data_IF_645014118682
#
_entry.id   IF_645014118682
#
_cell.length_a   1.000
_cell.length_b   1.000
_cell.length_c   1.000
_cell.angle_alpha   90.00
_cell.angle_beta   90.00
_cell.angle_gamma   90.00
#
_symmetry.space_group_name_H-M   'P 1'
#
loop_
_entity.id
_entity.type
_entity.pdbx_description
1 polymer ?
#
# COMPACT_ATOMS: atom_id res chain seq x y z
N UNK A 1 -12.05 -21.46 2.43
CA UNK A 1 -11.96 -20.46 0.78
C UNK A 1 -12.01 -19.55 1.68
N UNK A 2 -11.72 -18.15 1.11
CA UNK A 2 -12.05 -16.98 1.59
C UNK A 2 -13.23 -17.01 0.48
N UNK A 3 -14.68 -17.00 0.61
CA UNK A 3 -15.57 -16.71 -0.29
C UNK A 3 -15.72 -15.34 -0.92
N UNK A 4 -15.56 -14.24 -0.26
CA UNK A 4 -15.88 -13.75 -0.15
C UNK A 4 -14.44 -12.86 -1.28
N UNK A 5 -13.25 -13.36 -0.58
CA UNK A 5 -12.37 -12.91 -1.88
C UNK A 5 -12.04 -13.06 -3.05
N UNK A 6 -12.65 -14.65 -3.41
CA UNK A 6 -13.06 -15.17 -4.51
C UNK A 6 -13.91 -14.45 -5.48
N UNK A 7 -15.26 -14.35 -4.45
CA UNK A 7 -16.28 -13.39 -5.25
C UNK A 7 -15.99 -11.85 -6.05
N UNK A 8 -15.07 -11.90 -5.43
CA UNK A 8 -14.29 -10.48 -5.47
C UNK A 8 -13.57 -10.32 -6.69
N UNK A 9 -12.93 -11.36 -6.53
CA UNK A 9 -11.82 -11.59 -8.05
C UNK A 9 -12.80 -12.06 -9.66
N UNK A 10 -13.73 -12.60 -9.29
CA UNK A 10 -14.35 -13.27 -10.09
C UNK A 10 -15.46 -11.55 -10.76
N UNK A 11 -15.94 -10.36 -10.11
CA UNK A 11 -16.52 -9.61 -10.35
C UNK A 11 -15.21 -9.13 -11.24
N UNK A 12 -14.08 -8.91 -10.42
CA UNK A 12 -12.66 -8.04 -11.66
C UNK A 12 -12.85 -8.65 -12.40
N UNK A 13 -12.48 -9.96 -12.98
CA UNK A 13 -12.37 -10.50 -14.24
C UNK A 13 -13.54 -10.96 -15.09
N UNK A 14 -14.53 -10.22 -14.27
CA UNK A 14 -16.40 -9.87 -15.41
C UNK A 14 -16.21 -8.55 -15.80
N UNK A 15 -15.50 -7.59 -15.24
CA UNK A 15 -15.32 -6.20 -15.49
C UNK A 15 -13.69 -6.10 -16.55
N UNK A 16 -12.95 -6.73 -16.11
CA UNK A 16 -11.85 -6.63 -16.86
C UNK A 16 -11.03 -8.33 -17.82
N UNK A 17 -12.50 -8.64 -18.63
CA UNK A 17 -12.01 -9.62 -19.43
C UNK A 17 -11.00 -10.23 -20.84
N UNK A 18 -10.04 -9.30 -19.93
CA UNK A 18 -8.77 -9.37 -20.74
C UNK A 18 -7.83 -9.84 -19.54
N UNK A 19 -8.23 -9.54 -18.03
CA UNK A 19 -7.21 -10.15 -17.19
C UNK A 19 -7.57 -11.95 -17.33
N UNK A 20 -6.26 -12.77 -16.94
CA UNK A 20 -6.46 -13.81 -16.57
C UNK A 20 -5.92 -14.82 -15.76
N UNK A 21 -6.66 -15.61 -14.83
CA UNK A 21 -6.84 -15.79 -13.19
C UNK A 21 -5.51 -17.21 -13.84
N UNK A 22 -4.36 -17.66 -12.70
CA UNK A 22 -3.85 -18.51 -12.57
C UNK A 22 -3.89 -18.78 -10.81
N UNK A 23 -4.72 -19.80 -10.12
CA UNK A 23 -4.74 -20.22 -9.13
C UNK A 23 -3.71 -21.28 -8.63
N UNK A 24 -2.93 -21.17 -7.60
CA UNK A 24 -2.29 -22.34 -6.91
C UNK A 24 -2.75 -22.48 -5.29
N UNK A 25 -2.07 -22.96 -4.28
CA UNK A 25 -2.74 -23.41 -3.32
C UNK A 25 -2.60 -22.23 -2.27
N UNK A 26 -1.34 -21.15 -2.94
CA UNK A 26 -1.24 -20.02 -1.57
C UNK A 26 -2.34 -18.77 -2.16
N UNK A 27 -2.06 -18.40 -3.41
CA UNK A 27 -2.51 -17.15 -4.39
C UNK A 27 -3.11 -17.37 -5.57
N UNK A 28 -3.94 -16.01 -5.43
CA UNK A 28 -4.05 -16.20 -7.30
C UNK A 28 -3.56 -15.00 -7.65
N UNK A 29 -3.14 -15.48 -9.33
CA UNK A 29 -2.14 -14.43 -9.81
C UNK A 29 -3.20 -14.01 -11.19
N UNK A 30 -3.33 -12.71 -11.61
CA UNK A 30 -4.22 -12.01 -12.01
C UNK A 30 -3.39 -11.10 -12.98
N UNK A 31 -3.41 -11.79 -14.25
CA UNK A 31 -2.55 -10.65 -15.38
C UNK A 31 -2.98 -10.70 -16.67
N UNK A 32 -3.15 -9.39 -17.35
CA UNK A 32 -3.50 -9.58 -18.42
C UNK A 32 -3.35 -8.04 -19.32
N UNK A 33 -4.16 -7.60 -20.01
CA UNK A 33 -4.29 -6.38 -20.07
C UNK A 33 -5.23 -5.99 -19.09
N UNK A 34 -5.00 -4.75 -18.18
CA UNK A 34 -6.29 -3.66 -17.58
C UNK A 34 -6.69 -2.72 -18.31
N UNK A 35 -7.89 -2.59 -18.58
CA UNK A 35 -8.69 -1.73 -18.85
C UNK A 35 -9.17 -0.47 -18.24
N UNK A 36 -8.81 0.67 -18.15
CA UNK A 36 -8.94 1.89 -17.03
C UNK A 36 -10.08 2.96 -18.24
N UNK A 37 -10.58 3.64 -16.91
CA UNK A 37 -11.31 4.92 -17.43
C UNK A 37 -11.70 5.37 -15.56
N UNK A 38 -10.50 6.67 -15.59
CA UNK A 38 -9.91 7.15 -14.44
C UNK A 38 -10.22 8.72 -14.28
N UNK A 39 -10.98 9.48 -13.38
CA UNK A 39 -10.59 10.69 -13.19
C UNK A 39 -10.29 11.30 -11.70
N UNK A 40 -9.45 12.16 -12.22
CA UNK A 40 -9.20 12.80 -11.52
C UNK A 40 -9.10 14.39 -11.39
N UNK A 41 -9.54 14.95 -10.22
CA UNK A 41 -9.77 16.71 -10.52
C UNK A 41 -10.30 17.06 -12.01
N UNK A 42 -11.07 16.48 -12.38
CA UNK A 42 -11.96 16.70 -13.79
C UNK A 42 -10.94 16.57 -15.06
N UNK A 43 -9.68 15.57 -14.88
CA UNK A 43 -8.91 15.41 -15.65
C UNK A 43 -9.35 13.69 -15.84
N UNK A 44 -9.44 13.47 -17.28
CA UNK A 44 -9.63 11.70 -17.73
C UNK A 44 -8.41 11.26 -18.01
N UNK A 45 -8.16 9.89 -17.79
CA UNK A 45 -6.81 9.26 -18.14
C UNK A 45 -8.14 8.13 -18.45
N UNK A 46 -7.70 7.73 -20.03
CA UNK A 46 -8.43 6.32 -20.40
C UNK A 46 -6.92 5.55 -21.27
N UNK A 47 -7.23 3.97 -21.12
CA UNK A 47 -6.38 3.42 -21.73
C UNK A 47 -6.43 2.00 -21.32
N UNK A 48 -5.24 1.05 -21.26
CA UNK A 48 -4.92 0.25 -21.52
C UNK A 48 -3.75 -0.28 -20.51
N UNK A 49 -3.53 -1.10 -19.18
CA UNK A 49 -1.70 -1.40 -19.11
C UNK A 49 -1.36 -2.90 -19.15
N UNK A 50 -0.52 -3.22 -19.36
CA UNK A 50 0.00 -4.86 -19.00
C UNK A 50 -0.14 -4.78 -17.43
N UNK A 51 -0.34 -5.84 -16.21
CA UNK A 51 -0.17 -5.82 -15.23
C UNK A 51 -0.40 -6.97 -14.85
N UNK A 52 0.07 -7.27 -13.49
CA UNK A 52 -0.03 -8.58 -12.93
C UNK A 52 -0.44 -8.30 -11.32
N UNK A 53 -1.13 -8.86 -10.97
CA UNK A 53 -2.04 -8.76 -9.50
C UNK A 53 -1.57 -10.31 -8.80
N UNK A 54 -1.08 -10.12 -7.52
CA UNK A 54 -0.65 -11.59 -6.53
C UNK A 54 -1.28 -10.99 -5.39
N UNK A 55 -2.59 -11.99 -5.03
CA UNK A 55 -3.31 -12.00 -4.07
C UNK A 55 -3.40 -12.94 -3.38
N UNK A 56 -2.42 -12.88 -2.09
CA UNK A 56 -2.72 -14.24 -1.20
C UNK A 56 -3.75 -14.44 -0.56
N UNK A 57 -4.17 -16.41 -0.60
CA UNK A 57 -5.78 -16.60 -0.26
C UNK A 57 -5.93 -16.14 0.69
N UNK A 58 -5.06 -15.65 1.68
CA UNK A 58 -5.29 -15.23 3.05
C UNK A 58 -5.56 -13.94 3.36
N UNK A 59 -5.52 -12.97 2.37
CA UNK A 59 -6.10 -11.27 1.74
C UNK A 59 -7.45 -11.54 3.20
N UNK A 60 -7.25 -10.50 3.92
CA UNK A 60 -6.75 -9.11 3.70
C UNK A 60 -5.52 -8.94 4.35
N UNK A 61 -5.32 -10.47 5.62
CA UNK A 61 -4.03 -10.47 5.99
C UNK A 61 -2.43 -10.23 5.30
N UNK A 62 -2.39 -10.21 4.57
CA UNK A 62 -1.22 -9.58 3.48
C UNK A 62 -1.69 -8.66 2.15
N UNK A 63 -0.79 -7.71 1.81
CA UNK A 63 -0.95 -6.77 1.16
C UNK A 63 -1.08 -6.90 -0.55
N UNK A 64 -1.96 -7.11 -1.56
CA UNK A 64 -1.72 -7.20 -2.97
C UNK A 64 -0.27 -6.53 -3.12
N UNK A 65 0.26 -7.97 -4.13
CA UNK A 65 1.24 -7.25 -4.94
C UNK A 65 1.01 -6.72 -6.47
N UNK A 66 1.60 -5.38 -6.60
CA UNK A 66 1.18 -5.34 -8.14
C UNK A 66 2.45 -4.76 -8.66
N UNK A 67 2.21 -5.05 -10.17
CA UNK A 67 3.04 -5.34 -11.28
C UNK A 67 2.04 -4.21 -12.56
N UNK A 68 3.28 -3.81 -12.79
CA UNK A 68 3.28 -2.86 -14.53
C UNK A 68 4.33 -3.21 -15.19
N UNK A 69 3.81 -3.53 -16.48
CA UNK A 69 5.18 -3.80 -17.40
C UNK A 69 5.49 -2.86 -18.77
N UNK A 70 5.06 -1.87 -18.29
CA UNK A 70 5.02 -0.83 -19.52
C UNK A 70 4.80 0.59 -18.82
N UNK A 71 5.84 0.71 -18.33
CA UNK A 71 6.55 2.40 -17.52
C UNK A 71 7.30 3.20 -18.05
N UNK A 72 7.58 4.34 -17.90
CA UNK A 72 9.04 5.17 -18.18
C UNK A 72 9.89 4.49 -17.62
N UNK A 73 11.29 4.30 -17.79
CA UNK A 73 12.54 4.04 -17.17
C UNK A 73 12.54 5.24 -16.39
N UNK A 74 12.01 6.40 -16.08
CA UNK A 74 12.32 7.87 -15.29
C UNK A 74 11.40 7.14 -14.13
N UNK A 75 10.42 6.48 -13.92
CA UNK A 75 9.75 6.18 -12.97
C UNK A 75 10.30 5.85 -11.39
N UNK A 76 10.37 6.64 -10.37
CA UNK A 76 10.38 6.22 -9.01
C UNK A 76 10.14 5.37 -8.14
N UNK A 77 9.17 4.76 -9.14
CA UNK A 77 8.33 3.78 -8.13
C UNK A 77 7.56 2.38 -8.24
N UNK A 78 8.75 1.95 -8.70
CA UNK A 78 9.32 0.12 -8.95
C UNK A 78 10.33 -0.28 -8.40
N UNK A 79 9.76 -1.37 -7.16
CA UNK A 79 10.67 -1.66 -6.19
C UNK A 79 11.37 -2.90 -7.67
N UNK A 80 12.71 -3.41 -6.49
CA UNK A 80 13.86 -4.39 -7.21
C UNK A 80 12.94 -5.39 -7.49
N UNK A 81 11.98 -5.96 -7.02
CA UNK A 81 11.48 -6.73 -7.70
C UNK A 81 10.41 -6.78 -8.43
N UNK A 82 10.24 -5.63 -9.45
CA UNK A 82 9.52 -4.76 -10.47
C UNK A 82 7.83 -4.89 -10.09
N UNK A 83 8.21 -5.02 -8.38
CA UNK A 83 6.21 -4.51 -7.80
C UNK A 83 6.16 -3.27 -7.73
N UNK A 84 5.35 -2.80 -7.79
CA UNK A 84 4.76 -1.06 -7.71
C UNK A 84 4.41 -0.64 -6.08
N UNK A 85 5.48 0.31 -6.04
CA UNK A 85 5.13 1.50 -4.88
C UNK A 85 3.79 1.97 -4.58
N UNK A 86 2.70 1.35 -4.10
CA UNK A 86 1.56 1.95 -4.18
C UNK A 86 1.52 2.98 -3.13
N UNK A 87 1.84 2.80 -1.95
CA UNK A 87 1.53 3.49 -0.80
C UNK A 87 2.70 2.69 0.46
N UNK A 88 2.71 3.33 1.13
CA UNK A 88 3.31 2.95 2.66
C UNK A 88 2.47 1.51 2.97
N UNK A 89 3.23 0.31 3.33
CA UNK A 89 2.85 -0.49 3.94
C UNK A 89 1.82 -0.29 5.13
N UNK A 90 2.27 0.70 5.75
CA UNK A 90 1.63 1.26 7.31
C UNK A 90 0.60 1.50 6.31
N UNK A 91 0.04 2.31 5.88
CA UNK A 91 -1.17 2.89 4.78
C UNK A 91 -2.16 1.73 4.48
N UNK A 92 -1.52 1.02 3.36
CA UNK A 92 -2.20 -0.35 3.03
C UNK A 92 -2.89 -1.32 4.33
N UNK A 93 -2.41 -1.17 5.32
CA UNK A 93 -2.61 -2.03 6.54
C UNK A 93 -3.69 -1.61 7.57
N UNK A 94 -3.55 -0.12 7.59
CA UNK A 94 -4.32 0.56 7.95
C UNK A 94 -5.96 0.73 7.05
N UNK A 95 -5.71 0.73 6.02
CA UNK A 95 -6.94 1.14 4.69
C UNK A 95 -7.23 -0.93 4.58
N UNK A 96 -6.97 -1.63 4.78
CA UNK A 96 -7.35 -2.84 4.80
C UNK A 96 -7.97 -3.40 6.04
N UNK A 97 -7.45 -3.30 6.91
CA UNK A 97 -8.34 -3.28 8.43
C UNK A 97 -9.38 -2.50 8.36
N UNK A 98 -10.09 -1.73 8.06
CA UNK A 98 -11.12 -1.11 7.93
C UNK A 98 -11.71 -1.26 6.58
N UNK A 99 -11.25 -1.74 5.53
CA UNK A 99 -12.45 -2.16 3.96
C UNK A 99 -11.19 -3.16 3.82
N UNK A 100 -12.02 -4.63 4.25
CA UNK A 100 -11.57 -5.94 4.21
C UNK A 100 -11.44 -6.67 2.33
N UNK A 101 -11.15 -5.52 1.47
CA UNK A 101 -12.23 -5.43 0.27
C UNK A 101 -11.14 -5.28 -0.92
N UNK A 102 -10.75 -6.47 -1.81
CA UNK A 102 -9.82 -6.32 -3.39
C UNK A 102 -10.07 -5.49 -3.79
N UNK A 103 -11.61 -4.80 -4.40
CA UNK A 103 -12.02 -4.03 -5.22
C UNK A 103 -11.81 -2.62 -4.28
N UNK A 104 -12.12 -2.48 -3.19
CA UNK A 104 -11.83 -1.09 -2.56
C UNK A 104 -10.37 -1.13 -2.60
N UNK A 105 -9.59 -1.90 -2.42
CA UNK A 105 -7.88 -1.76 -2.77
C UNK A 105 -7.42 -1.29 -3.83
N UNK A 106 -7.62 -2.00 -5.03
CA UNK A 106 -7.59 -1.92 -6.59
C UNK A 106 -8.08 -0.07 -6.24
N UNK A 107 -9.38 0.70 -6.37
CA UNK A 107 -9.73 1.60 -6.58
C UNK A 107 -9.03 2.69 -5.78
N UNK A 108 -8.56 2.25 -4.59
CA UNK A 108 -8.08 3.38 -3.74
C UNK A 108 -6.24 3.68 -4.33
N UNK A 109 -6.12 2.23 -4.36
CA UNK A 109 -4.13 2.39 -4.50
C UNK A 109 -3.83 2.04 -5.83
N UNK A 110 -4.44 1.09 -6.77
CA UNK A 110 -3.97 0.42 -8.09
C UNK A 110 -4.36 1.93 -8.72
N UNK A 111 -5.50 2.00 -8.91
CA UNK A 111 -6.21 2.70 -9.95
C UNK A 111 -5.52 4.53 -10.00
N UNK A 112 -5.64 4.64 -8.92
CA UNK A 112 -4.71 6.08 -8.06
C UNK A 112 -3.37 5.85 -8.91
N UNK A 113 -2.58 4.65 -8.98
CA UNK A 113 -0.94 4.27 -9.27
C UNK A 113 -1.26 4.46 -10.93
N UNK A 114 -2.14 3.64 -11.52
CA UNK A 114 -2.46 3.86 -13.38
C UNK A 114 -2.44 5.35 -13.75
N UNK A 115 -3.18 6.07 -12.65
CA UNK A 115 -3.69 7.24 -13.40
C UNK A 115 -2.12 8.17 -12.93
N UNK A 116 -1.70 7.80 -11.85
CA UNK A 116 -0.31 8.48 -11.66
C UNK A 116 0.62 8.36 -13.40
N UNK A 117 0.93 7.02 -13.72
CA UNK A 117 1.30 6.46 -14.55
C UNK A 117 1.32 7.56 -16.08
N UNK A 118 -0.28 7.52 -15.93
CA UNK A 118 -0.62 8.12 -17.25
C UNK A 118 -0.09 9.79 -17.58
N UNK A 119 -0.38 10.64 -16.00
CA UNK A 119 -0.11 11.36 -15.92
C UNK A 119 1.61 11.67 -15.63
N UNK A 120 2.28 11.11 -15.31
CA UNK A 120 3.77 11.27 -15.61
C UNK A 120 4.15 11.06 -17.05
N UNK A 121 3.55 9.87 -17.78
CA UNK A 121 4.36 9.70 -19.40
C UNK A 121 3.76 11.02 -20.00
N UNK A 122 2.71 11.64 -19.73
CA UNK A 122 2.43 12.92 -20.07
C UNK A 122 2.85 14.06 -19.76
N UNK A 123 3.36 14.51 -18.68
CA UNK A 123 3.23 15.90 -18.21
C UNK A 123 4.91 15.65 -16.93
N UNK A 124 5.20 14.76 -16.52
CA UNK A 124 6.89 14.40 -16.23
C UNK A 124 6.81 14.77 -14.54
N UNK A 125 5.22 14.97 -13.86
CA UNK A 125 5.36 15.30 -12.43
C UNK A 125 4.12 14.60 -11.97
N UNK A 126 4.20 14.60 -10.57
CA UNK A 126 2.94 13.62 -9.85
C UNK A 126 1.59 14.51 -9.52
N UNK A 127 0.59 13.96 -10.36
CA UNK A 127 -0.97 14.56 -9.96
C UNK A 127 -1.29 14.46 -8.38
N UNK A 128 -1.34 13.99 -7.80
CA UNK A 128 -1.41 13.50 -5.61
C UNK A 128 -0.29 14.30 -5.13
N UNK A 129 0.24 15.22 -5.74
CA UNK A 129 1.71 15.62 -4.82
C UNK A 129 3.17 14.87 -5.15
N UNK A 130 4.12 15.91 -5.16
CA UNK A 130 5.51 15.06 -4.88
C UNK A 130 5.85 14.69 -3.62
N UNK A 131 5.03 13.45 -3.19
CA UNK A 131 5.80 12.94 -1.98
C UNK A 131 7.52 12.60 -2.23
N UNK A 132 8.50 12.47 -1.32
CA UNK A 132 9.57 12.52 -1.53
C UNK A 132 10.01 10.93 -1.91
N UNK A 133 10.91 10.48 -2.47
CA UNK A 133 11.06 9.21 -3.25
C UNK A 133 12.00 8.33 -2.30
N UNK A 134 11.81 7.05 -2.02
CA UNK A 134 12.93 6.14 -1.40
C UNK A 134 12.03 6.26 0.08
N UNK A 135 12.93 6.38 0.90
CA UNK A 135 12.40 6.34 2.47
C UNK A 135 12.20 7.64 3.04
N UNK A 136 12.77 8.65 2.76
CA UNK A 136 11.90 9.76 2.87
C UNK A 136 10.51 10.19 2.32
N UNK A 137 10.01 9.37 1.62
CA UNK A 137 8.90 9.22 0.78
C UNK A 137 7.83 8.58 1.82
N UNK A 138 8.52 7.35 2.26
CA UNK A 138 7.56 6.31 3.47
C UNK A 138 7.67 6.80 4.50
N UNK A 139 8.73 7.94 4.99
CA UNK A 139 8.39 8.63 5.92
C UNK A 139 7.44 9.35 6.26
N UNK A 140 7.21 10.20 5.41
CA UNK A 140 6.35 11.49 5.17
C UNK A 140 4.74 10.87 5.41
N UNK A 141 4.37 9.77 5.08
CA UNK A 141 2.79 9.57 5.56
C UNK A 141 3.31 9.68 6.91
N UNK A 142 3.86 9.16 8.03
CA UNK A 142 4.12 8.81 9.25
C UNK A 142 3.79 10.26 9.80
N UNK A 143 4.38 11.10 9.09
CA UNK A 143 4.62 12.80 9.46
C UNK A 143 3.29 13.40 9.64
N UNK A 144 2.90 13.20 8.45
CA UNK A 144 1.89 14.50 8.03
C UNK A 144 0.52 13.52 8.33
N UNK A 145 0.34 12.32 7.80
CA UNK A 145 -0.83 11.52 7.93
C UNK A 145 -1.02 11.32 9.26
N UNK A 146 -0.03 10.41 10.25
CA UNK A 146 -0.33 10.33 11.55
C UNK A 146 0.28 11.43 12.85
N UNK A 147 0.34 12.68 11.50
CA UNK A 147 0.85 14.00 12.60
C UNK A 147 1.86 13.36 13.90
N UNK A 148 3.08 12.57 13.42
CA UNK A 148 4.33 12.24 14.76
C UNK A 148 5.63 13.11 14.01
N UNK A 149 6.28 13.22 15.15
CA UNK A 149 7.91 13.64 14.70
C UNK A 149 8.63 12.08 14.23
N UNK A 150 9.61 12.63 14.15
CA UNK A 150 10.70 10.97 13.40
C UNK A 150 10.93 10.53 14.95
N UNK A 151 11.23 10.97 16.00
CA UNK A 151 11.19 10.44 17.31
C UNK A 151 10.19 9.81 17.68
N UNK A 152 8.61 10.39 17.52
CA UNK A 152 7.27 9.63 17.75
C UNK A 152 7.55 8.57 16.69
N UNK A 153 7.86 8.62 15.75
CA UNK A 153 7.59 7.17 14.37
C UNK A 153 8.79 6.21 15.63
N UNK A 154 10.19 6.70 15.54
CA UNK A 154 10.99 5.70 16.03
C UNK A 154 10.24 5.06 17.54
N UNK A 155 9.36 5.45 18.35
CA UNK A 155 8.65 5.31 19.08
C UNK A 155 7.84 4.34 19.22
N UNK A 156 6.69 4.40 18.23
CA UNK A 156 6.01 3.84 17.69
C UNK A 156 6.47 2.51 16.80
N UNK A 157 7.55 2.52 16.34
CA UNK A 157 8.09 1.19 15.65
C UNK A 157 8.94 0.34 16.17
N UNK A 158 9.34 0.53 17.82
CA UNK A 158 10.18 -0.06 18.93
C UNK A 158 8.38 -0.30 20.05
N UNK A 159 7.77 0.18 20.11
CA UNK A 159 6.54 -0.31 20.41
C UNK A 159 5.76 -1.75 20.18
N UNK A 160 5.88 -1.34 18.57
CA UNK A 160 5.39 -2.92 17.53
C UNK A 160 6.36 -3.81 17.91
N UNK A 161 7.52 -3.30 17.53
CA UNK A 161 8.57 -4.57 17.71
C UNK A 161 8.46 -5.43 19.44
N UNK A 162 8.84 -4.50 20.09
CA UNK A 162 8.44 -5.38 21.59
C UNK A 162 7.34 -5.88 21.97
N UNK A 163 5.68 -5.74 21.17
CA UNK A 163 4.85 -5.98 21.67
C UNK A 163 3.97 -5.15 22.67
N UNK A 164 5.02 -4.29 22.86
CA UNK A 164 4.81 -2.81 24.31
C UNK A 164 3.45 -2.35 23.98
N UNK A 165 2.51 -2.71 23.56
CA UNK A 165 1.03 -1.49 23.06
C UNK A 165 0.66 -1.51 24.35
N UNK A 166 0.12 -0.73 25.12
CA UNK A 166 -0.47 -0.18 26.55
C UNK A 166 -1.64 0.62 26.33
N UNK A 167 -2.78 0.84 25.73
CA UNK A 167 -4.52 0.98 25.47
C UNK A 167 -4.53 1.81 26.42
N UNK A 168 -4.46 1.56 27.39
CA UNK A 168 -5.02 2.81 28.90
C UNK A 168 -3.75 3.82 29.21
N UNK A 169 -2.64 3.42 28.32
CA UNK A 169 -1.23 4.64 28.82
C UNK A 169 -1.87 6.33 27.88
N UNK A 170 -1.22 6.94 28.04
CA UNK A 170 -1.31 8.10 27.73
C UNK A 170 -0.63 7.97 26.26
N UNK A 171 -0.95 8.56 25.07
CA UNK A 171 -0.43 8.35 23.65
C UNK A 171 1.40 9.12 23.82
N UNK A 172 1.83 8.37 22.78
CA UNK A 172 3.13 9.06 22.64
C UNK A 172 3.63 10.30 21.94
N UNK A 173 2.20 10.09 21.35
CA UNK A 173 2.02 11.60 20.25
C UNK A 173 1.98 12.64 21.04
N UNK A 174 2.30 12.94 22.45
CA UNK A 174 1.72 14.35 23.53
C UNK A 174 -0.04 14.87 23.55
N UNK A 175 -0.91 14.02 22.68
CA UNK A 175 -2.19 14.49 22.55
C UNK A 175 -2.51 14.57 23.59
N UNK A 176 -2.20 14.01 24.85
CA UNK A 176 -2.69 13.59 26.20
C UNK A 176 -4.30 12.76 26.29
N UNK A 177 -4.45 12.04 24.89
CA UNK A 177 -5.46 11.04 25.04
C UNK A 177 -5.04 9.58 25.23
N UNK A 178 -5.35 8.77 25.94
CA UNK A 178 -5.17 7.35 25.98
C UNK A 178 -5.16 6.82 24.48
N UNK A 179 -3.90 6.10 24.55
CA UNK A 179 -3.45 5.43 23.30
C UNK A 179 -4.34 4.61 22.52
N UNK A 180 -4.96 3.87 22.81
CA UNK A 180 -6.28 3.37 22.14
C UNK A 180 -7.54 4.37 21.53
N UNK A 181 -7.37 5.42 22.00
CA UNK A 181 -8.12 6.44 21.60
C UNK A 181 -7.94 7.77 20.61
N UNK A 182 -6.15 7.48 20.42
CA UNK A 182 -5.14 8.08 19.22
C UNK A 182 -4.58 6.85 18.76
N UNK A 183 -3.27 6.89 18.56
CA UNK A 183 -2.29 6.11 17.67
C UNK A 183 -2.81 4.51 17.44
N UNK A 184 -3.73 4.08 18.91
CA UNK A 184 -3.44 2.58 18.80
C UNK A 184 -4.46 2.16 17.87
N UNK A 185 -5.80 2.62 17.43
CA UNK A 185 -6.43 2.50 16.04
C UNK A 185 -5.53 1.95 14.73
N UNK A 186 -4.46 2.41 14.50
CA UNK A 186 -3.42 2.23 13.64
C UNK A 186 -2.45 1.19 13.90
N UNK A 187 -2.13 1.42 15.38
CA UNK A 187 -1.26 0.13 15.81
C UNK A 187 -1.50 -1.31 16.06
N UNK A 188 -2.94 -1.07 16.88
CA UNK A 188 -3.49 -2.29 17.57
C UNK A 188 -3.58 -3.76 16.76
N UNK A 189 -3.89 -3.24 15.24
CA UNK A 189 -4.37 -4.20 13.93
C UNK A 189 -2.72 -4.68 13.29
N UNK A 190 -1.48 -4.23 13.55
CA UNK A 190 -0.28 -4.32 12.89
C UNK A 190 0.37 -5.07 14.28
N UNK A 191 0.36 -4.74 15.32
CA UNK A 191 0.52 -5.91 16.29
C UNK A 191 -0.22 -7.24 16.82
N UNK A 192 -1.83 -7.08 16.18
CA UNK A 192 -2.46 -8.50 16.29
C UNK A 192 -1.73 -9.18 15.39
N UNK A 193 -1.78 -9.37 14.19
CA UNK A 193 -0.95 -10.01 12.85
C UNK A 193 -0.09 -9.95 13.31
N UNK A 194 1.08 -11.29 12.82
CA UNK A 194 2.26 -11.48 12.58
C UNK A 194 2.35 -11.09 11.32
N UNK A 195 2.09 -11.23 10.09
CA UNK A 195 2.37 -10.86 8.90
C UNK A 195 2.02 -9.32 8.99
N UNK A 196 1.60 -8.74 9.27
CA UNK A 196 1.21 -7.19 9.14
C UNK A 196 2.35 -6.35 10.15
N UNK A 197 2.35 -6.97 11.50
CA UNK A 197 4.16 -6.56 11.69
C UNK A 197 5.47 -7.13 11.01
N UNK A 198 5.30 -7.98 10.38
CA UNK A 198 6.65 -8.36 10.22
C UNK A 198 6.84 -7.38 8.89
N UNK A 199 5.46 -7.02 7.82
CA UNK A 199 5.99 -6.08 6.59
C UNK A 199 5.60 -5.20 7.21
N UNK A 200 5.00 -4.47 7.73
CA UNK A 200 5.40 -2.85 8.66
C UNK A 200 7.12 -3.07 9.74
N UNK A 201 7.42 -3.52 9.92
CA UNK A 201 8.99 -4.10 10.12
C UNK A 201 9.51 -3.69 9.58
N UNK A 202 9.30 -4.29 8.35
CA UNK A 202 10.79 -4.73 7.38
C UNK A 202 10.37 -3.27 6.02
N UNK A 203 9.53 -2.42 6.19
CA UNK A 203 9.06 -1.31 5.84
C UNK A 203 9.95 -0.29 6.92
N UNK A 204 9.85 -0.34 8.08
CA UNK A 204 10.46 0.53 9.42
C UNK A 204 12.18 0.39 8.94
N UNK A 205 12.40 -0.93 8.98
CA UNK A 205 14.31 -1.25 8.70
C UNK A 205 14.26 -0.61 7.38
N UNK A 206 13.72 -0.30 6.70
CA UNK A 206 14.40 0.64 5.42
C UNK A 206 13.74 2.08 5.59
N UNK A 207 13.57 2.51 6.22
CA UNK A 207 13.48 4.17 6.92
C UNK A 207 14.41 4.34 8.08
N UNK A 208 14.28 3.33 8.94
CA UNK A 208 15.53 3.44 9.93
C UNK A 208 17.02 3.64 9.64
N UNK A 209 17.39 2.39 8.52
CA UNK A 209 18.54 2.59 7.69
C UNK A 209 18.65 3.56 6.91
N UNK A 210 17.93 4.16 6.33
CA UNK A 210 18.06 5.30 5.20
C UNK A 210 18.29 4.57 3.94
N UNK A 211 17.61 3.57 4.08
CA UNK A 211 18.20 2.58 2.67
C UNK A 211 17.11 2.85 1.86
N UNK A 212 17.24 3.57 1.19
CA UNK A 212 16.72 4.02 -0.34
C UNK A 212 16.84 3.23 -1.41
N UNK A 213 17.62 2.36 -1.86
CA UNK A 213 18.38 1.44 -2.84
C UNK A 213 17.11 0.91 -3.32
N UNK A 214 16.58 0.45 -2.95
CA UNK A 214 15.38 -0.60 -3.34
C UNK A 214 14.42 -0.16 -4.51
N UNK A 215 14.47 1.43 -4.74
CA UNK A 215 13.97 1.83 -5.75
C UNK A 215 14.87 2.43 -6.91
N UNK A 216 14.37 1.42 -8.06
CA UNK A 216 15.52 1.93 -9.03
C UNK A 216 15.58 3.59 -9.39
N UNK A 217 17.08 3.75 -9.58
CA UNK A 217 17.70 5.16 -9.46
C UNK A 217 18.02 5.32 -10.88
#
# INVERSE_FOLDING_TARGET
MNEKLFNEIQVLLEEQPLLKMLENEKEYILEGIYKYTLEFNGCIAQGNRKVRFIVLKNFPINVPKFYVFDYPNDMEHIYTDGSVCLATIGEMIYFLNKNASLIAFIDKFVNSFIFTLDWFEKYKTYPFGDRNHGYKGLLDYYLNDLNLTVDQYKEMVFMIYDNKYRGHSQCFCGSKKKLRNCHGNYILPIIQNENYKNMFLNEAYMILTEDGKNVNK
#
